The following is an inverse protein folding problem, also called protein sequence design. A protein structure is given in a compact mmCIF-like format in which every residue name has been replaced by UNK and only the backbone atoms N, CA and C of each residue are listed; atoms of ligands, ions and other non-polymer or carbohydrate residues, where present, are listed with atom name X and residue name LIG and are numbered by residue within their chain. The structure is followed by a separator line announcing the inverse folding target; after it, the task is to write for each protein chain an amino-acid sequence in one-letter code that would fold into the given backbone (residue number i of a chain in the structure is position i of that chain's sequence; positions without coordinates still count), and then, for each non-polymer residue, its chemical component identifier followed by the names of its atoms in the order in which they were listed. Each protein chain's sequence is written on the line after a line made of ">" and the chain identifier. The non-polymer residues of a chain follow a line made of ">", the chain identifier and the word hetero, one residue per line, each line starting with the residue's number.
data_IF_554394591952
#
_entry.id   IF_554394591952
#
_cell.length_a   1.000
_cell.length_b   1.000
_cell.length_c   1.000
_cell.angle_alpha   90.00
_cell.angle_beta   90.00
_cell.angle_gamma   90.00
#
_symmetry.space_group_name_H-M   'P 1'
#
loop_
_entity.id
_entity.type
_entity.pdbx_description
1 polymer ?
#
# COMPACT_ATOMS: atom_id res chain seq x y z
N UNK A 1 4.74 -12.14 -8.44
CA UNK A 1 5.81 -11.50 -7.74
C UNK A 1 6.67 -12.42 -6.82
N UNK A 2 8.08 -12.41 -7.22
CA UNK A 2 9.05 -13.39 -6.45
C UNK A 2 9.30 -12.72 -5.20
N UNK A 3 8.76 -11.18 -4.86
CA UNK A 3 9.64 -10.53 -3.92
C UNK A 3 8.44 -10.02 -2.89
N UNK A 4 7.43 -10.66 -2.83
CA UNK A 4 6.08 -10.51 -1.99
C UNK A 4 6.44 -10.76 -0.89
N UNK A 5 7.14 -11.75 -0.11
CA UNK A 5 7.13 -12.08 1.22
C UNK A 5 8.14 -11.02 1.77
N UNK A 6 9.51 -10.64 1.00
CA UNK A 6 10.70 -9.69 1.29
C UNK A 6 9.69 -8.45 1.55
N UNK A 7 9.28 -7.84 0.11
CA UNK A 7 8.92 -6.58 0.65
C UNK A 7 7.45 -6.61 1.72
N UNK A 8 6.98 -7.67 2.19
CA UNK A 8 6.32 -7.23 3.32
C UNK A 8 6.75 -7.37 4.52
N UNK A 9 7.79 -7.88 4.67
CA UNK A 9 8.76 -8.18 5.89
C UNK A 9 9.43 -6.92 5.93
N UNK A 10 10.32 -6.53 4.52
CA UNK A 10 10.51 -4.91 4.95
C UNK A 10 9.55 -3.77 5.87
N UNK A 11 8.47 -3.57 5.57
CA UNK A 11 7.72 -2.94 5.55
C UNK A 11 7.37 -2.98 6.55
N UNK A 12 6.88 -4.56 7.40
CA UNK A 12 6.57 -5.05 8.61
C UNK A 12 8.04 -4.44 9.56
N UNK A 13 8.83 -4.69 9.03
CA UNK A 13 10.31 -4.56 10.08
C UNK A 13 9.82 -2.74 10.11
N UNK A 14 9.48 -2.16 8.95
CA UNK A 14 9.65 -0.60 9.45
C UNK A 14 8.65 0.17 10.03
N UNK A 15 7.63 -0.99 9.94
CA UNK A 15 6.69 -0.16 10.81
C UNK A 15 6.87 -0.86 12.32
N UNK A 16 7.04 -1.93 12.71
CA UNK A 16 7.71 -2.05 14.12
C UNK A 16 9.08 -1.08 14.53
N UNK A 17 9.31 -0.31 13.79
CA UNK A 17 10.61 0.44 14.46
C UNK A 17 9.55 1.96 15.07
N UNK A 18 8.42 1.91 13.92
CA UNK A 18 7.31 3.13 14.60
C UNK A 18 6.25 2.88 16.02
N UNK A 19 6.13 1.75 16.00
CA UNK A 19 4.93 1.01 16.49
C UNK A 19 4.89 1.34 18.14
N UNK A 20 3.47 1.21 18.48
CA UNK A 20 4.36 2.11 20.04
C UNK A 20 4.05 3.33 20.29
N UNK A 21 3.95 4.69 19.02
CA UNK A 21 4.05 5.97 18.74
C UNK A 21 5.59 6.49 19.02
N UNK A 22 6.36 5.61 19.19
CA UNK A 22 7.85 6.00 18.87
C UNK A 22 8.50 7.20 17.83
N UNK A 23 7.83 8.29 18.69
CA UNK A 23 8.41 10.04 18.11
C UNK A 23 9.70 9.82 17.26
N UNK A 24 10.74 9.35 18.19
CA UNK A 24 12.05 9.29 17.98
C UNK A 24 12.27 8.98 16.77
N UNK A 25 12.03 7.37 16.96
CA UNK A 25 12.35 6.75 15.50
C UNK A 25 11.49 7.13 14.44
N UNK A 26 10.01 7.73 14.70
CA UNK A 26 8.98 8.68 13.31
C UNK A 26 10.15 9.41 12.73
N UNK A 27 10.42 10.39 14.17
CA UNK A 27 11.16 11.86 13.26
C UNK A 27 12.93 11.41 12.54
N UNK A 28 13.26 10.06 13.27
CA UNK A 28 14.20 9.50 12.71
C UNK A 28 14.26 9.03 11.18
N UNK A 29 12.86 8.40 10.52
CA UNK A 29 13.06 8.08 9.46
C UNK A 29 12.49 9.44 8.41
N UNK A 30 12.46 10.38 9.01
CA UNK A 30 12.28 11.61 7.98
C UNK A 30 13.30 12.33 8.01
N UNK A 31 14.51 12.57 8.97
CA UNK A 31 15.23 13.26 8.95
C UNK A 31 16.26 12.86 10.22
N UNK A 32 17.70 12.47 9.30
CA UNK A 32 18.41 11.95 10.56
C UNK A 32 19.28 12.85 10.46
N UNK A 33 19.07 13.97 11.50
CA UNK A 33 19.93 14.88 11.93
C UNK A 33 21.20 14.46 12.56
N UNK A 34 22.38 15.09 12.23
CA UNK A 34 23.44 14.52 12.55
C UNK A 34 24.49 13.91 11.03
N UNK A 35 23.44 13.20 10.57
CA UNK A 35 23.89 12.91 9.61
C UNK A 35 24.79 13.88 7.94
N UNK A 36 25.46 13.70 7.14
CA UNK A 36 25.71 14.28 5.87
C UNK A 36 24.95 14.34 4.73
N UNK A 37 23.97 13.07 5.07
CA UNK A 37 22.56 13.35 3.54
C UNK A 37 21.82 12.89 4.46
N UNK A 38 20.52 13.20 4.20
CA UNK A 38 19.01 12.67 4.95
C UNK A 38 18.49 12.18 3.90
N UNK A 39 17.84 10.83 4.08
CA UNK A 39 17.05 10.19 3.09
C UNK A 39 15.54 10.07 4.01
N UNK A 40 14.49 10.47 2.85
CA UNK A 40 13.19 10.85 3.64
C UNK A 40 12.31 9.16 3.66
N UNK A 41 12.56 8.36 4.39
CA UNK A 41 12.14 6.98 4.09
C UNK A 41 10.48 7.17 4.16
N UNK A 42 9.83 7.93 4.88
CA UNK A 42 8.53 8.45 4.43
C UNK A 42 8.11 8.71 3.05
N UNK A 43 8.51 9.38 2.52
CA UNK A 43 8.26 9.70 1.42
C UNK A 43 9.06 9.03 -0.47
N UNK A 44 10.06 7.86 -0.02
CA UNK A 44 10.17 6.99 -0.35
C UNK A 44 9.09 5.48 -0.58
N UNK A 45 8.70 5.62 0.93
CA UNK A 45 7.52 4.53 1.05
C UNK A 45 6.15 5.14 0.31
N UNK A 46 5.75 6.16 0.51
CA UNK A 46 4.63 7.07 -0.58
C UNK A 46 4.93 6.07 -2.30
N UNK A 47 6.35 6.97 -2.35
CA UNK A 47 6.48 6.27 -3.92
C UNK A 47 6.63 5.15 -4.30
N UNK A 48 6.75 4.07 -3.54
CA UNK A 48 6.75 2.92 -3.61
C UNK A 48 5.08 2.54 -3.87
N UNK A 49 4.19 2.98 -2.55
CA UNK A 49 2.98 3.12 -2.64
C UNK A 49 2.48 3.38 -4.29
N UNK A 50 2.95 4.43 -4.55
CA UNK A 50 2.16 4.60 -5.93
C UNK A 50 2.80 4.09 -7.21
N UNK A 51 4.02 3.84 -7.28
CA UNK A 51 4.48 2.77 -8.40
C UNK A 51 3.41 1.10 -8.15
N UNK A 52 3.60 0.79 -7.15
CA UNK A 52 2.54 -0.34 -6.43
C UNK A 52 1.35 -0.20 -7.14
N UNK A 53 0.32 1.16 -7.10
CA UNK A 53 -0.95 1.51 -7.74
C UNK A 53 -0.92 1.60 -9.06
N UNK A 54 -0.10 2.06 -9.18
CA UNK A 54 0.14 2.08 -10.93
C UNK A 54 0.09 0.99 -12.04
N UNK A 55 0.73 -0.14 -10.96
CA UNK A 55 1.19 -1.75 -11.56
C UNK A 55 -0.13 -2.38 -11.23
N UNK A 56 -1.19 -1.91 -10.47
CA UNK A 56 -2.08 -2.60 -9.84
C UNK A 56 -3.13 -1.78 -11.08
N UNK A 57 -3.45 -0.67 -11.23
CA UNK A 57 -4.62 -0.15 -12.28
C UNK A 57 -3.97 -0.78 -13.62
N UNK A 58 -2.71 -0.47 -13.76
CA UNK A 58 -2.57 -1.34 -15.32
C UNK A 58 -2.94 -3.42 -15.42
N UNK A 59 -2.66 -3.69 -14.34
CA UNK A 59 -3.38 -5.04 -14.25
C UNK A 59 -4.70 -4.69 -14.63
N UNK A 60 -5.69 -4.19 -13.63
CA UNK A 60 -7.57 -3.91 -14.24
C UNK A 60 -7.51 -3.39 -15.39
N UNK A 61 -6.40 -2.30 -16.22
CA UNK A 61 -6.85 -1.97 -17.61
C UNK A 61 -6.71 -3.25 -18.49
N UNK A 62 -5.59 -4.59 -18.14
CA UNK A 62 -5.50 -5.90 -18.79
C UNK A 62 -6.56 -6.58 -18.63
N UNK A 63 -7.67 -6.68 -17.75
CA UNK A 63 -8.84 -7.11 -17.50
C UNK A 63 -9.78 -6.90 -17.85
N UNK A 64 -9.99 -5.39 -18.00
CA UNK A 64 -11.03 -4.40 -18.27
C UNK A 64 -11.89 -4.85 -19.52
N UNK A 65 -11.65 -5.17 -20.28
CA UNK A 65 -12.17 -5.78 -21.41
C UNK A 65 -12.51 -7.61 -21.68
N UNK A 66 -12.21 -8.45 -20.23
CA UNK A 66 -11.89 -9.50 -20.17
C UNK A 66 -13.41 -10.30 -19.59
N UNK A 67 -14.18 -10.78 -20.08
CA UNK A 67 -15.37 -11.55 -18.84
C UNK A 67 -14.35 -12.00 -17.34
N UNK A 68 -13.69 -12.93 -17.37
CA UNK A 68 -12.75 -13.44 -16.87
C UNK A 68 -11.93 -13.44 -16.20
N UNK A 69 -11.49 -13.21 -14.90
CA UNK A 69 -10.05 -13.18 -14.60
C UNK A 69 -9.51 -14.08 -14.35
N UNK A 70 -8.06 -15.17 -14.67
CA UNK A 70 -8.09 -16.56 -14.35
C UNK A 70 -7.64 -16.61 -13.14
N UNK A 71 -7.53 -17.86 -12.55
CA UNK A 71 -6.81 -17.95 -11.18
C UNK A 71 -5.49 -17.84 -10.92
N UNK A 72 -4.60 -17.55 -11.72
CA UNK A 72 -3.48 -16.93 -11.68
C UNK A 72 -3.06 -15.37 -11.60
N UNK A 73 -4.29 -14.60 -12.57
CA UNK A 73 -4.55 -13.06 -12.61
C UNK A 73 -4.94 -12.97 -11.05
N UNK A 74 -5.65 -13.78 -10.36
CA UNK A 74 -6.15 -13.81 -8.95
C UNK A 74 -5.31 -13.86 -7.89
N UNK A 75 -4.48 -14.88 -8.33
CA UNK A 75 -3.53 -14.88 -6.88
C UNK A 75 -2.06 -13.73 -6.87
N UNK A 76 -2.19 -13.43 -8.50
CA UNK A 76 -1.06 -12.24 -8.59
C UNK A 76 -1.58 -10.64 -7.83
N UNK A 77 -3.19 -10.58 -7.49
CA UNK A 77 -3.59 -9.65 -7.57
C UNK A 77 -4.24 -9.42 -6.06
N UNK A 78 -4.33 -10.73 -5.61
CA UNK A 78 -4.29 -11.23 -4.20
C UNK A 78 -2.84 -10.75 -3.55
N UNK A 79 -1.84 -11.16 -3.83
CA UNK A 79 -0.51 -11.07 -3.46
C UNK A 79 -0.06 -9.49 -3.33
N UNK A 80 -0.51 -8.47 -4.56
CA UNK A 80 -0.11 -7.20 -4.63
C UNK A 80 -0.99 -6.45 -3.44
N UNK A 81 -2.15 -6.80 -3.65
CA UNK A 81 -2.96 -5.68 -2.25
C UNK A 81 -2.55 -6.67 -0.73
N UNK A 82 -1.78 -7.88 -0.59
CA UNK A 82 -1.31 -7.71 0.54
C UNK A 82 -0.32 -7.14 0.59
N UNK A 83 0.81 -7.06 -0.19
CA UNK A 83 1.74 -5.72 -0.45
C UNK A 83 1.23 -4.39 0.17
N UNK A 84 0.25 -4.01 -0.68
CA UNK A 84 -0.42 -2.55 -0.66
C UNK A 84 -0.66 -2.43 1.16
N UNK A 85 -1.64 -3.44 1.78
CA UNK A 85 -2.10 -3.66 3.04
C UNK A 85 -1.21 -3.27 3.95
N UNK A 86 0.09 -4.01 3.92
CA UNK A 86 1.06 -3.83 4.43
C UNK A 86 2.02 -2.28 4.58
N UNK A 87 2.08 -1.80 3.12
CA UNK A 87 2.16 -0.27 3.05
C UNK A 87 1.67 0.47 4.06
N UNK A 88 0.09 0.12 3.71
CA UNK A 88 -0.39 1.30 4.46
C UNK A 88 -0.24 1.15 6.16
N UNK A 89 -0.51 -0.06 6.33
CA UNK A 89 -0.01 -0.06 7.65
C UNK A 89 0.85 0.33 8.37
N UNK A 90 2.29 0.23 7.83
CA UNK A 90 3.67 1.12 8.37
C UNK A 90 3.16 2.66 7.55
N UNK A 91 2.42 3.49 7.14
CA UNK A 91 2.32 4.72 6.66
C UNK A 91 1.32 4.74 7.64
N UNK A 92 0.41 4.43 8.01
CA UNK A 92 -0.20 4.71 9.27
C UNK A 92 0.62 4.84 11.11
N UNK A 93 1.34 4.09 11.12
CA UNK A 93 2.75 4.24 12.31
C UNK A 93 3.35 5.14 12.46
N UNK A 94 3.74 5.42 11.14
CA UNK A 94 4.80 6.40 10.93
C UNK A 94 3.64 7.95 11.16
N UNK A 95 2.95 7.93 11.55
CA UNK A 95 2.09 9.01 11.99
C UNK A 95 1.13 9.53 12.79
N UNK A 96 0.75 8.60 13.42
CA UNK A 96 -0.24 7.97 14.66
C UNK A 96 0.85 8.31 15.74
N UNK A 97 0.09 8.50 16.68
CA UNK A 97 0.56 9.44 18.31
C UNK A 97 1.10 10.65 17.96
N UNK A 98 0.02 11.69 17.34
CA UNK A 98 0.36 12.55 16.20
C UNK A 98 1.80 12.86 16.17
N UNK A 99 2.61 12.32 15.14
CA UNK A 99 3.83 12.82 14.50
C UNK A 99 3.31 13.63 13.11
N UNK A 100 3.57 14.94 13.50
CA UNK A 100 2.83 16.66 12.43
C UNK A 100 4.19 16.78 11.74
N UNK A 101 5.28 16.45 11.78
CA UNK A 101 6.03 16.55 10.97
C UNK A 101 5.65 15.67 9.70
N UNK A 102 5.47 14.40 10.26
CA UNK A 102 5.15 13.25 9.15
C UNK A 102 3.85 13.60 8.75
N UNK A 103 2.69 13.79 9.09
CA UNK A 103 1.74 14.56 8.74
C UNK A 103 1.76 15.47 7.42
N UNK A 104 2.55 16.39 7.97
CA UNK A 104 3.12 17.51 6.81
C UNK A 104 3.89 17.13 5.63
N UNK A 105 4.58 16.08 5.90
CA UNK A 105 5.61 15.66 4.91
C UNK A 105 4.31 14.58 3.94
N UNK A 106 3.72 13.90 4.41
CA UNK A 106 2.69 13.08 3.77
C UNK A 106 1.72 13.95 3.08
N UNK A 107 1.00 15.07 3.27
CA UNK A 107 0.48 16.23 2.56
C UNK A 107 0.82 17.21 2.09
N UNK A 108 2.14 17.12 1.91
CA UNK A 108 3.23 17.66 0.49
C UNK A 108 3.91 16.51 -0.63
N UNK A 109 3.34 15.02 0.03
CA UNK A 109 3.98 14.12 -0.73
C UNK A 109 2.72 13.83 -2.29
N UNK A 110 3.19 12.60 -3.11
CA UNK A 110 2.20 12.14 -4.21
C UNK A 110 0.97 11.18 -3.37
N UNK A 111 0.81 11.12 -2.20
CA UNK A 111 0.01 9.96 -1.59
C UNK A 111 -1.44 10.07 -2.49
N UNK A 112 -2.20 11.23 -2.05
CA UNK A 112 -3.39 11.63 -3.11
C UNK A 112 -3.36 10.57 -4.44
N UNK A 113 -2.23 11.22 -4.99
CA UNK A 113 -2.34 10.39 -6.67
C UNK A 113 -2.35 9.04 -6.76
N UNK A 114 -1.51 8.02 -5.53
CA UNK A 114 -2.04 6.69 -5.40
C UNK A 114 -3.19 6.33 -4.72
N UNK A 115 -3.53 7.01 -3.19
CA UNK A 115 -5.29 6.72 -2.95
C UNK A 115 -6.43 6.97 -4.22
N UNK A 116 -6.33 8.07 -4.61
CA UNK A 116 -7.55 8.28 -6.04
C UNK A 116 -7.19 7.13 -6.93
N UNK A 117 -6.30 6.19 -7.29
CA UNK A 117 -5.88 5.60 -8.06
C UNK A 117 -6.55 4.46 -7.63
N UNK A 118 -6.07 3.98 -6.44
CA UNK A 118 -6.76 3.13 -5.47
C UNK A 118 -8.56 2.71 -5.64
N UNK A 119 -8.76 3.77 -5.05
CA UNK A 119 -10.51 4.49 -5.11
C UNK A 119 -10.70 3.71 -6.36
N UNK A 120 -10.26 4.55 -7.56
CA UNK A 120 -10.66 4.04 -8.44
C UNK A 120 -10.65 2.33 -9.41
N UNK A 121 -9.59 1.73 -8.96
CA UNK A 121 -9.32 0.63 -9.59
C UNK A 121 -10.42 -0.29 -8.44
N UNK A 122 -11.03 0.41 -7.45
CA UNK A 122 -11.65 -0.73 -6.20
C UNK A 122 -12.98 -0.51 -6.79
N UNK A 123 -13.59 0.72 -6.94
CA UNK A 123 -14.56 1.03 -7.67
C UNK A 123 -14.84 -0.24 -8.77
N UNK A 124 -14.33 -0.15 -10.12
CA UNK A 124 -14.32 -1.12 -10.79
C UNK A 124 -14.52 -2.29 -10.76
N UNK A 125 -13.46 -2.70 -9.74
CA UNK A 125 -13.29 -4.11 -9.46
C UNK A 125 -14.27 -4.91 -8.54
N UNK A 126 -14.65 -4.02 -7.61
CA UNK A 126 -15.64 -4.61 -7.18
C UNK A 126 -17.42 -4.52 -7.71
N UNK A 127 -17.50 -3.57 -8.54
CA UNK A 127 -18.55 -4.03 -9.78
C UNK A 127 -18.19 -5.44 -10.55
N UNK A 128 -17.13 -5.44 -11.23
CA UNK A 128 -17.43 -6.42 -12.07
C UNK A 128 -17.21 -7.73 -11.45
N UNK A 129 -16.60 -7.76 -10.10
CA UNK A 129 -16.64 -9.25 -9.22
C UNK A 129 -18.00 -9.50 -8.50
N UNK A 130 -19.06 -8.26 -8.46
CA UNK A 130 -19.89 -8.25 -7.82
C UNK A 130 -21.15 -8.89 -8.78
N UNK A 131 -20.56 -8.64 -10.47
CA UNK A 131 -21.56 -9.09 -11.31
C UNK A 131 -21.68 -10.73 -11.60
N UNK A 132 -20.42 -11.62 -11.08
CA UNK A 132 -20.20 -12.40 -10.84
C UNK A 132 -20.52 -13.37 -9.76
N UNK A 133 -22.08 -13.51 -9.75
CA UNK A 133 -22.79 -14.56 -8.71
C UNK A 133 -22.11 -15.64 -8.34
N UNK A 134 -21.30 -15.58 -6.90
CA UNK A 134 -21.15 -16.51 -6.18
C UNK A 134 -19.82 -16.07 -5.10
N UNK A 135 -19.99 -16.51 -3.83
CA UNK A 135 -19.28 -15.97 -2.76
C UNK A 135 -17.37 -16.27 -3.04
N UNK A 136 -17.42 -15.88 -3.77
CA UNK A 136 -15.58 -15.46 -3.94
C UNK A 136 -15.22 -13.95 -3.80
N UNK A 137 -16.05 -13.29 -3.64
CA UNK A 137 -15.93 -11.96 -2.80
C UNK A 137 -15.00 -12.07 -1.81
N UNK A 138 -15.54 -12.88 -1.00
CA UNK A 138 -14.38 -13.13 0.09
C UNK A 138 -13.10 -14.34 0.19
N UNK A 139 -12.98 -14.57 -1.32
CA UNK A 139 -11.11 -15.30 -1.79
C UNK A 139 -10.56 -14.19 -2.34
N UNK A 140 -10.58 -13.11 -2.43
CA UNK A 140 -9.53 -11.50 -3.25
C UNK A 140 -9.35 -11.02 -2.29
N UNK A 141 -10.13 -10.55 -1.20
CA UNK A 141 -9.38 -10.17 -0.09
C UNK A 141 -9.07 -10.78 1.11
N UNK A 142 -7.64 -10.36 1.46
CA UNK A 142 -6.94 -10.63 2.44
C UNK A 142 -8.21 -10.66 3.28
N UNK A 143 -8.50 -12.45 4.67
CA UNK A 143 -9.71 -12.47 5.26
C UNK A 143 -9.80 -11.44 6.23
N UNK A 144 -8.72 -10.56 6.80
CA UNK A 144 -8.84 -9.71 7.40
C UNK A 144 -9.10 -8.00 7.13
N UNK A 145 -9.73 -7.83 5.94
CA UNK A 145 -10.24 -6.00 5.61
C UNK A 145 -11.94 -6.09 6.20
N UNK A 146 -12.63 -5.55 6.85
CA UNK A 146 -13.67 -5.45 7.08
C UNK A 146 -14.96 -4.76 6.16
#
# INVERSE_FOLDING_TARGET
>A
MADDEFTQDLFRFLQLLCEGHNNDFQNYLRTQTGNTTTINIIICTVDYLLRLQESISDFYWYYSGKDVIEEQGKRNFSKAMSVAKQVFNSLTEYIQGPCTGNQQSLAHSRLWDAVVGFLHVFAHMMMKLAQVRAPLFFTLLPPDIP
#
